data_IF_650456388032
#
_entry.id   IF_650456388032
#
_cell.length_a   1.000
_cell.length_b   1.000
_cell.length_c   1.000
_cell.angle_alpha   90.00
_cell.angle_beta   90.00
_cell.angle_gamma   90.00
#
_symmetry.space_group_name_H-M   'P 1'
#
loop_
_entity.id
_entity.type
_entity.pdbx_description
1 polymer ?
#
# COMPACT_ATOMS: atom_id res chain seq x y z
N UNK A 1 -4.13 27.04 -10.74
CA UNK A 1 -3.89 26.36 -10.21
C UNK A 1 -4.53 24.78 -10.44
N UNK A 2 -4.35 24.02 -10.69
CA UNK A 2 -5.30 22.53 -10.64
C UNK A 2 -5.14 21.43 -10.81
N UNK A 3 -5.70 20.33 -11.05
CA UNK A 3 -5.73 19.20 -11.60
C UNK A 3 -6.02 18.92 -13.08
N UNK A 4 -5.27 18.23 -14.01
CA UNK A 4 -5.46 18.43 -15.22
C UNK A 4 -5.31 16.69 -15.90
N UNK A 5 -6.18 16.14 -16.27
CA UNK A 5 -6.16 15.22 -16.91
C UNK A 5 -4.66 15.32 -18.33
N UNK A 6 -3.90 14.65 -18.18
CA UNK A 6 -2.79 14.55 -19.55
C UNK A 6 -2.69 13.14 -20.17
N UNK A 7 -3.08 13.49 -21.26
CA UNK A 7 -2.50 11.87 -22.37
C UNK A 7 -1.54 11.50 -22.19
N UNK A 8 -0.79 10.27 -22.29
CA UNK A 8 0.34 9.57 -21.77
C UNK A 8 0.74 10.29 -23.36
N UNK A 9 0.47 10.46 -24.38
CA UNK A 9 1.16 10.45 -25.87
C UNK A 9 0.37 11.36 -26.29
N UNK A 10 0.60 12.69 -25.03
CA UNK A 10 1.03 14.06 -25.91
C UNK A 10 2.37 14.41 -26.42
N UNK A 11 2.55 15.20 -26.74
CA UNK A 11 4.08 15.66 -27.39
C UNK A 11 4.41 16.34 -26.51
N UNK A 12 5.33 16.01 -26.26
CA UNK A 12 6.79 16.50 -24.86
C UNK A 12 6.39 15.56 -24.00
N UNK A 13 5.80 14.54 -24.02
CA UNK A 13 6.00 13.50 -22.87
C UNK A 13 7.06 12.68 -22.83
N UNK A 14 7.95 12.40 -22.00
CA UNK A 14 8.95 11.18 -22.19
C UNK A 14 9.29 10.72 -20.87
N UNK A 15 8.90 9.34 -20.54
CA UNK A 15 9.28 8.93 -19.36
C UNK A 15 11.06 8.22 -19.71
N UNK A 16 11.34 8.48 -18.36
CA UNK A 16 12.66 8.30 -17.63
C UNK A 16 12.94 6.70 -16.85
N UNK A 17 13.26 6.04 -17.45
CA UNK A 17 13.38 4.83 -16.73
C UNK A 17 14.06 4.73 -15.61
N UNK A 18 13.87 5.12 -14.45
CA UNK A 18 14.32 5.36 -12.90
C UNK A 18 13.99 4.18 -11.63
N UNK A 19 13.58 3.49 -12.20
CA UNK A 19 13.34 2.83 -11.35
C UNK A 19 13.20 1.17 -11.69
N UNK A 20 14.48 1.28 -10.36
CA UNK A 20 15.63 0.13 -9.81
C UNK A 20 15.78 -0.35 -8.69
N UNK A 21 14.49 -1.00 -7.81
CA UNK A 21 14.78 -1.27 -6.56
C UNK A 21 14.87 -2.83 -6.32
N UNK A 22 15.23 -2.52 -5.06
CA UNK A 22 14.74 -4.44 -4.60
C UNK A 22 13.92 -4.48 -4.47
N UNK A 23 12.40 -4.37 -3.85
CA UNK A 23 11.04 -4.47 -3.44
C UNK A 23 10.26 -3.61 -4.91
N UNK A 24 9.34 -4.77 -4.97
CA UNK A 24 7.94 -3.77 -5.62
C UNK A 24 8.75 -3.43 -7.09
N UNK A 25 9.45 -4.48 -7.55
CA UNK A 25 10.09 -4.50 -9.16
C UNK A 25 9.35 -3.84 -10.08
N UNK A 26 7.73 -4.63 -9.99
CA UNK A 26 6.51 -4.72 -11.00
C UNK A 26 6.17 -2.91 -10.90
N UNK A 27 5.96 -2.28 -9.97
CA UNK A 27 5.22 -1.31 -10.16
C UNK A 27 5.51 0.09 -10.26
N UNK A 28 6.63 -0.15 -11.30
CA UNK A 28 7.13 0.74 -12.44
C UNK A 28 7.35 2.70 -12.27
N UNK A 29 7.81 3.20 -11.04
CA UNK A 29 7.45 4.50 -10.23
C UNK A 29 8.79 5.02 -11.18
N UNK A 30 8.31 5.15 -12.68
CA UNK A 30 9.55 6.40 -12.87
C UNK A 30 9.01 7.53 -13.34
N UNK A 31 10.37 8.19 -13.40
CA UNK A 31 10.10 9.77 -14.05
C UNK A 31 9.20 10.30 -15.12
N UNK A 32 8.33 10.87 -15.00
CA UNK A 32 7.90 11.45 -16.37
C UNK A 32 7.92 12.62 -16.47
N UNK A 33 8.67 13.20 -17.90
CA UNK A 33 9.18 14.70 -17.98
C UNK A 33 7.63 14.92 -18.82
N UNK A 34 7.35 16.46 -18.66
CA UNK A 34 6.62 17.09 -19.48
C UNK A 34 7.54 18.39 -19.92
N UNK A 35 7.69 18.34 -20.95
CA UNK A 35 8.20 19.36 -22.06
C UNK A 35 7.81 20.44 -22.99
N UNK A 36 6.96 21.39 -22.37
CA UNK A 36 6.10 22.45 -23.20
C UNK A 36 5.17 21.31 -23.50
N UNK A 37 4.60 20.71 -23.46
CA UNK A 37 3.27 19.86 -23.22
C UNK A 37 1.91 21.23 -23.32
N UNK A 38 1.31 20.47 -24.66
CA UNK A 38 0.09 21.66 -24.77
C UNK A 38 -1.12 20.65 -23.69
N UNK A 39 -1.79 21.33 -23.23
CA UNK A 39 -3.78 20.83 -22.51
C UNK A 39 -4.12 21.35 -22.52
N UNK A 40 -5.33 21.09 -23.76
CA UNK A 40 -6.48 21.60 -23.32
C UNK A 40 -7.30 22.17 -22.18
N UNK A 41 -7.66 23.43 -22.14
CA UNK A 41 -8.95 23.90 -21.12
C UNK A 41 -9.85 22.88 -20.75
N UNK A 42 -10.38 22.17 -21.83
CA UNK A 42 -11.30 20.96 -21.48
C UNK A 42 -10.82 20.22 -20.57
N UNK A 43 -9.42 19.51 -20.29
CA UNK A 43 -8.90 18.52 -19.13
C UNK A 43 -9.07 19.46 -17.96
N UNK A 44 -9.23 20.14 -17.56
CA UNK A 44 -9.21 20.90 -16.15
C UNK A 44 -10.35 20.20 -15.57
N UNK A 45 -9.72 19.31 -14.56
CA UNK A 45 -11.02 18.91 -13.61
C UNK A 45 -11.13 19.72 -12.27
N UNK A 46 -9.87 19.94 -11.60
CA UNK A 46 -10.22 21.02 -10.49
C UNK A 46 -9.15 21.90 -10.59
N UNK A 47 -9.51 22.97 -10.88
CA UNK A 47 -9.09 24.60 -11.11
C UNK A 47 -9.49 25.23 -10.16
N UNK A 48 -8.48 25.94 -9.42
CA UNK A 48 -9.01 27.25 -8.05
C UNK A 48 -8.01 28.54 -8.61
N UNK A 49 -8.47 29.56 -8.78
CA UNK A 49 -6.98 30.80 -8.65
C UNK A 49 -6.10 30.25 -7.68
N UNK A 50 -4.73 30.74 -8.16
CA UNK A 50 -3.40 30.40 -7.64
C UNK A 50 -3.59 31.32 -5.61
N UNK A 51 -4.19 31.92 -5.66
CA UNK A 51 -4.21 32.61 -4.25
C UNK A 51 -5.23 31.82 -3.36
N UNK A 52 -6.02 30.66 -3.69
CA UNK A 52 -7.06 30.07 -2.96
C UNK A 52 -6.25 29.12 -2.55
N UNK A 53 -5.94 28.43 -1.18
CA UNK A 53 -5.57 27.73 -0.61
C UNK A 53 -6.20 26.30 -0.89
N UNK A 54 -5.25 25.42 -1.44
CA UNK A 54 -5.70 23.72 -1.69
C UNK A 54 -6.80 23.12 -0.11
N UNK A 55 -7.73 22.47 -0.21
CA UNK A 55 -7.81 21.28 0.31
C UNK A 55 -7.12 20.23 0.30
N UNK A 56 -6.49 19.63 1.00
CA UNK A 56 -5.68 18.03 1.07
C UNK A 56 -6.52 17.08 0.00
N UNK A 57 -5.64 16.67 -0.98
CA UNK A 57 -6.37 15.76 -1.64
C UNK A 57 -7.44 14.64 -1.29
N UNK A 58 -6.69 14.39 -0.05
CA UNK A 58 -7.18 12.95 0.59
C UNK A 58 -8.54 14.11 1.50
N UNK A 59 -9.65 13.50 1.64
CA UNK A 59 -10.02 13.60 2.89
C UNK A 59 -9.85 12.66 3.55
N UNK A 60 -10.76 13.05 4.99
CA UNK A 60 -10.76 11.59 5.93
C UNK A 60 -11.07 10.16 5.56
N UNK A 61 -12.08 10.39 4.57
CA UNK A 61 -12.47 8.93 4.30
C UNK A 61 -11.10 8.91 2.57
N UNK A 62 -10.72 9.57 2.38
CA UNK A 62 -10.07 8.99 1.52
C UNK A 62 -8.74 8.59 2.29
N UNK A 63 -7.98 9.14 3.29
CA UNK A 63 -7.11 8.37 4.23
C UNK A 63 -7.55 7.17 4.81
N UNK A 64 -8.86 7.19 5.22
CA UNK A 64 -8.92 5.61 5.21
C UNK A 64 -8.99 4.38 4.77
N UNK A 65 -9.66 4.89 3.44
CA UNK A 65 -9.66 3.93 2.25
C UNK A 65 -8.33 3.34 1.70
N UNK A 66 -7.48 4.58 1.76
CA UNK A 66 -5.75 4.26 1.63
C UNK A 66 -5.13 3.33 2.01
N UNK A 67 -5.41 3.75 3.94
CA UNK A 67 -5.05 3.05 5.02
C UNK A 67 -5.89 1.55 4.79
N UNK A 68 -6.82 1.41 4.48
CA UNK A 68 -7.06 -0.31 4.11
C UNK A 68 -6.68 -1.08 3.38
N UNK A 69 -6.58 -0.87 2.31
CA UNK A 69 -6.18 -0.99 0.98
C UNK A 69 -4.65 -1.68 0.84
N UNK A 70 -3.52 -0.46 1.96
CA UNK A 70 -2.37 -1.02 1.76
C UNK A 70 -2.13 -1.68 3.00
N UNK A 71 -3.13 -1.28 3.83
CA UNK A 71 -3.27 -2.46 5.45
C UNK A 71 -3.41 -4.31 4.58
N UNK A 72 -4.43 -4.09 3.60
CA UNK A 72 -4.66 -5.52 3.13
C UNK A 72 -3.56 -5.85 1.97
N UNK A 73 -3.19 -5.12 1.39
CA UNK A 73 -1.92 -6.23 0.43
C UNK A 73 -1.23 -6.37 1.50
N UNK A 74 -0.31 -5.87 2.31
CA UNK A 74 0.75 -6.26 3.46
C UNK A 74 -0.01 -7.35 4.39
N UNK A 75 -1.26 -7.63 4.58
CA UNK A 75 -1.53 -8.75 4.81
C UNK A 75 -2.11 -9.87 3.88
N UNK A 76 -2.05 -9.66 2.56
CA UNK A 76 -1.72 -10.63 1.89
C UNK A 76 -0.75 -11.13 1.93
N UNK A 77 0.95 -10.46 1.80
CA UNK A 77 1.94 -10.76 1.50
C UNK A 77 2.37 -11.90 2.92
N UNK A 78 2.06 -11.70 4.40
CA UNK A 78 1.83 -12.18 5.36
C UNK A 78 1.21 -13.52 5.65
N UNK A 79 0.53 -13.47 4.77
CA UNK A 79 -0.35 -14.63 4.53
C UNK A 79 0.46 -15.77 3.79
N UNK A 80 0.91 -15.46 2.84
CA UNK A 80 1.58 -16.21 1.25
C UNK A 80 3.01 -16.73 1.97
N UNK A 81 3.61 -15.80 2.94
CA UNK A 81 4.71 -15.93 3.47
C UNK A 81 4.77 -17.42 4.36
N UNK A 82 3.37 -16.94 5.43
CA UNK A 82 2.98 -17.84 6.52
C UNK A 82 2.71 -19.14 5.89
N UNK A 83 2.01 -19.11 4.83
CA UNK A 83 1.40 -20.55 4.19
C UNK A 83 2.74 -20.96 3.55
N UNK A 84 3.86 -20.51 2.75
CA UNK A 84 4.77 -20.96 2.19
C UNK A 84 6.07 -21.52 3.57
N UNK A 85 6.29 -21.04 4.99
CA UNK A 85 6.68 -21.36 5.47
C UNK A 85 6.32 -22.41 6.44
N UNK A 86 4.94 -22.56 6.42
CA UNK A 86 4.76 -24.07 6.70
C UNK A 86 4.80 -24.87 5.92
N UNK A 87 4.58 -24.74 4.89
CA UNK A 87 5.14 -26.19 3.59
C UNK A 87 6.22 -26.29 4.42
N UNK A 88 7.40 -25.65 4.10
CA UNK A 88 8.67 -25.52 3.98
C UNK A 88 8.83 -26.33 5.31
N UNK A 89 8.18 -25.96 6.50
CA UNK A 89 8.73 -26.60 7.88
C UNK A 89 8.52 -27.62 8.22
N UNK A 90 7.32 -28.20 7.29
CA UNK A 90 6.54 -29.87 6.96
C UNK A 90 7.60 -30.96 6.79
N UNK A 91 7.89 -30.05 5.15
CA UNK A 91 8.65 -30.80 4.54
C UNK A 91 10.82 -31.06 4.87
N UNK A 92 11.26 -29.83 5.86
CA UNK A 92 12.41 -29.62 6.00
C UNK A 92 12.86 -30.32 6.82
N UNK A 93 13.51 -31.87 6.96
CA UNK A 93 13.83 -32.13 8.04
C UNK A 93 15.27 -32.70 7.96
N UNK A 94 16.09 -31.75 9.15
CA UNK A 94 17.38 -32.11 8.81
C UNK A 94 17.93 -33.56 9.75
N UNK A 95 19.23 -34.11 8.69
CA UNK A 95 19.65 -35.47 8.99
C UNK A 95 19.79 -35.71 10.95
N UNK A 96 20.75 -34.86 11.56
CA UNK A 96 21.02 -35.13 12.79
C UNK A 96 19.63 -34.72 13.65
N UNK A 97 18.28 -34.55 12.94
CA UNK A 97 17.03 -34.43 13.94
C UNK A 97 16.17 -35.73 13.79
N UNK A 98 16.59 -36.02 11.94
CA UNK A 98 15.39 -37.16 11.86
C UNK A 98 13.67 -36.64 11.54
N UNK A 99 13.55 -35.98 12.14
CA UNK A 99 12.02 -35.29 12.01
C UNK A 99 11.67 -33.86 11.10
N UNK A 100 10.41 -33.30 10.77
CA UNK A 100 10.27 -31.69 10.41
C UNK A 100 10.47 -31.12 11.29
N UNK A 101 11.22 -29.96 10.78
CA UNK A 101 11.20 -28.65 11.53
C UNK A 101 9.72 -28.51 12.56
N UNK A 102 8.52 -28.41 11.71
CA UNK A 102 7.37 -28.79 12.37
C UNK A 102 7.08 -29.35 13.93
N UNK A 103 7.97 -30.63 13.99
CA UNK A 103 7.94 -31.49 15.12
C UNK A 103 8.11 -30.46 15.92
N UNK A 104 9.41 -29.12 16.17
CA UNK A 104 9.84 -28.50 17.28
C UNK A 104 9.26 -27.64 17.78
N UNK A 105 9.12 -27.61 19.09
CA UNK A 105 7.66 -26.89 20.19
C UNK A 105 8.46 -25.21 19.23
N UNK A 106 9.74 -24.80 19.04
CA UNK A 106 9.88 -23.26 19.06
C UNK A 106 9.35 -23.25 17.82
N UNK A 107 9.48 -23.68 16.54
CA UNK A 107 8.50 -23.56 15.16
C UNK A 107 6.45 -23.78 15.71
N UNK A 108 6.10 -24.31 16.03
CA UNK A 108 4.62 -24.38 16.57
C UNK A 108 4.39 -23.24 17.45
N UNK A 109 5.17 -22.64 18.20
CA UNK A 109 5.38 -21.71 19.32
C UNK A 109 5.44 -20.08 18.20
N UNK A 110 6.01 -20.45 16.57
CA UNK A 110 6.42 -19.02 16.10
C UNK A 110 5.37 -19.01 15.33
N UNK A 111 4.84 -20.01 14.97
CA UNK A 111 3.68 -19.85 13.85
C UNK A 111 2.08 -19.90 14.58
N UNK A 112 2.43 -19.97 15.91
CA UNK A 112 1.18 -19.85 16.45
C UNK A 112 1.04 -17.85 16.88
N UNK A 113 1.97 -17.65 17.09
CA UNK A 113 2.32 -15.82 17.19
C UNK A 113 1.58 -15.37 15.85
N UNK A 114 2.47 -15.61 14.73
CA UNK A 114 1.85 -15.29 13.85
C UNK A 114 0.59 -15.43 13.18
N UNK A 115 0.08 -16.27 13.65
CA UNK A 115 -1.44 -16.65 13.37
C UNK A 115 -2.26 -15.88 14.38
N UNK A 116 -2.11 -15.62 15.23
CA UNK A 116 -2.37 -14.24 16.20
C UNK A 116 -2.15 -13.04 15.69
N UNK A 117 -1.22 -12.65 14.89
CA UNK A 117 -1.19 -11.30 14.09
C UNK A 117 -1.90 -11.46 13.59
N UNK A 118 -1.60 -12.49 12.56
CA UNK A 118 -3.21 -12.52 10.94
C UNK A 118 -4.47 -12.28 11.34
N UNK A 119 -4.61 -13.17 13.01
CA UNK A 119 -5.85 -12.56 13.15
C UNK A 119 -6.68 -11.16 13.49
N UNK A 120 -5.37 -10.56 14.15
CA UNK A 120 -5.91 -9.39 14.66
C UNK A 120 -5.95 -8.37 13.48
N UNK A 121 -4.79 -8.29 12.07
CA UNK A 121 -5.22 -7.90 11.00
C UNK A 121 -6.50 -8.31 10.62
N UNK A 122 -6.72 -9.17 10.31
CA UNK A 122 -8.21 -9.59 10.06
C UNK A 122 -9.30 -8.84 11.04
N UNK A 123 -9.36 -9.14 12.18
CA UNK A 123 -10.26 -8.24 12.84
C UNK A 123 -10.31 -6.49 11.94
N UNK A 124 -9.17 -6.13 12.65
CA UNK A 124 -9.01 -4.43 12.17
C UNK A 124 -9.36 -4.04 10.82
N UNK A 125 -9.22 -4.47 10.09
CA UNK A 125 -8.77 -4.97 8.55
C UNK A 125 -10.85 -4.98 7.66
N UNK A 126 -11.21 -5.86 8.73
CA UNK A 126 -13.17 -6.06 8.80
C UNK A 126 -13.24 -4.97 9.39
N UNK A 127 -13.10 -4.87 10.35
CA UNK A 127 -14.03 -3.62 11.31
C UNK A 127 -14.14 -2.59 10.30
N UNK A 128 -12.98 -2.12 10.03
CA UNK A 128 -12.17 -0.89 8.77
C UNK A 128 -12.82 -1.03 7.98
N UNK A 129 -13.19 -2.08 6.62
CA UNK A 129 -13.85 -2.08 5.40
C UNK A 129 -15.28 -1.86 5.79
N UNK A 130 -15.54 -2.24 6.84
CA UNK A 130 -17.11 -2.07 7.31
C UNK A 130 -18.09 -0.79 7.78
N UNK A 131 -16.07 0.07 8.23
CA UNK A 131 -16.71 1.42 8.11
C UNK A 131 -17.21 1.24 10.00
N UNK A 132 -16.83 0.65 10.71
CA UNK A 132 -16.60 0.55 12.13
C UNK A 132 -15.51 1.21 12.69
N UNK A 133 -14.51 1.63 11.89
CA UNK A 133 -13.19 2.55 12.57
C UNK A 133 -13.92 3.74 12.07
N UNK A 134 -13.88 4.61 13.25
CA UNK A 134 -14.29 6.01 12.64
C UNK A 134 -12.66 6.62 11.76
N UNK A 135 -13.26 7.59 11.05
CA UNK A 135 -12.07 8.52 9.99
C UNK A 135 -11.22 9.43 11.43
N UNK A 136 -9.78 9.13 11.63
CA UNK A 136 -9.47 10.36 12.66
C UNK A 136 -10.35 11.71 12.25
N UNK A 137 -9.92 12.52 13.76
CA UNK A 137 -10.15 14.31 13.43
C UNK A 137 -9.63 14.63 13.15
N UNK A 138 -9.28 15.39 11.94
CA UNK A 138 -8.08 16.24 11.63
C UNK A 138 -8.01 17.34 13.14
N UNK A 139 -6.74 16.93 12.86
CA UNK A 139 -6.65 18.06 14.17
C UNK A 139 -6.77 19.45 13.71
N UNK A 140 -7.96 20.11 15.10
CA UNK A 140 -8.00 21.52 14.50
C UNK A 140 -6.59 22.43 14.29
N UNK A 141 -6.93 22.87 12.81
CA UNK A 141 -5.84 23.99 12.62
C UNK A 141 -5.54 24.73 14.07
N UNK A 142 -4.35 24.31 14.43
CA UNK A 142 -3.89 25.96 15.39
C UNK A 142 -3.27 26.73 14.31
N UNK A 143 -4.41 28.14 14.76
CA UNK A 143 -4.13 29.50 14.39
C UNK A 143 -3.18 29.65 15.15
N UNK A 144 -1.68 29.74 14.89
CA UNK A 144 -1.26 30.96 15.15
C UNK A 144 -0.81 31.98 14.50
#
# INVERSE_FOLDING_TARGET
>A
MGTWLVRRDSPGISVEETWDHLGMRATGSHDVIFDEVFVPEEQAVDIQPAHVPRPSELDSKGVLWLAVLLSAIYDGVARAARDWLLGWLAQRAPANLGAPLSSLPRFQELIGRIDALLLNNRVLLDAAAEGRIAPGRRPRSNTW
#
